data_IF_705550233662
#
_entry.id   IF_705550233662
#
_cell.length_a   1.000
_cell.length_b   1.000
_cell.length_c   1.000
_cell.angle_alpha   90.00
_cell.angle_beta   90.00
_cell.angle_gamma   90.00
#
_symmetry.space_group_name_H-M   'P 1'
#
loop_
_entity.id
_entity.type
_entity.pdbx_description
1 polymer ?
#
# COMPACT_ATOMS: atom_id res chain seq x y z
N UNK A 1 17.85 85.88 -42.49
CA UNK A 1 16.97 84.91 -41.13
C UNK A 1 16.05 84.07 -41.42
N UNK A 2 15.44 83.73 -42.20
CA UNK A 2 13.91 83.06 -42.02
C UNK A 2 13.98 81.69 -42.71
N UNK A 3 15.43 80.95 -43.42
CA UNK A 3 16.35 79.71 -43.16
C UNK A 3 16.65 78.83 -42.04
N UNK A 4 17.16 79.54 -41.28
CA UNK A 4 17.47 79.38 -39.83
C UNK A 4 16.46 78.38 -39.06
N UNK A 5 15.06 79.23 -38.75
CA UNK A 5 14.12 79.18 -37.96
C UNK A 5 13.41 77.70 -38.87
N UNK A 6 13.18 77.81 -39.97
CA UNK A 6 12.83 76.28 -40.62
C UNK A 6 13.39 75.46 -41.05
N UNK A 7 14.58 75.75 -40.87
CA UNK A 7 15.68 74.07 -40.11
C UNK A 7 15.83 73.95 -38.94
N UNK A 8 15.55 74.47 -38.01
CA UNK A 8 15.63 74.34 -36.65
C UNK A 8 14.17 73.78 -36.12
N UNK A 9 12.85 74.32 -37.23
CA UNK A 9 12.29 73.57 -36.61
C UNK A 9 11.49 72.37 -37.37
N UNK A 10 12.45 71.93 -38.21
CA UNK A 10 12.19 70.13 -38.79
C UNK A 10 13.05 69.62 -38.04
N UNK A 11 14.58 69.93 -37.32
CA UNK A 11 15.63 69.38 -36.59
C UNK A 11 14.79 69.10 -34.90
N UNK A 12 13.56 69.98 -34.34
CA UNK A 12 12.72 69.77 -33.68
C UNK A 12 12.30 69.12 -33.65
N UNK A 13 11.37 68.73 -34.63
CA UNK A 13 10.11 67.80 -35.29
C UNK A 13 10.91 66.00 -35.24
N UNK A 14 12.04 66.11 -35.80
CA UNK A 14 12.81 64.61 -35.79
C UNK A 14 13.23 64.25 -34.49
N UNK A 15 13.61 65.61 -33.57
CA UNK A 15 13.93 65.20 -32.14
C UNK A 15 12.97 64.63 -31.12
N UNK A 16 11.56 65.19 -30.96
CA UNK A 16 10.34 64.93 -31.13
C UNK A 16 10.14 63.51 -30.88
N UNK A 17 9.90 63.33 -32.17
CA UNK A 17 10.11 61.75 -33.10
C UNK A 17 11.17 60.85 -32.51
N UNK A 18 11.93 60.91 -32.43
CA UNK A 18 12.71 59.61 -31.93
C UNK A 18 13.19 59.55 -30.14
N UNK A 19 13.05 60.89 -29.35
CA UNK A 19 11.95 61.17 -27.94
C UNK A 19 10.93 60.02 -27.43
N UNK A 20 9.55 60.28 -28.64
CA UNK A 20 8.41 59.26 -28.37
C UNK A 20 8.24 58.03 -29.39
N UNK A 21 9.55 57.72 -30.09
CA UNK A 21 10.14 56.32 -30.51
C UNK A 21 10.82 55.89 -29.05
N UNK A 22 12.10 56.37 -28.57
CA UNK A 22 12.24 55.74 -27.19
C UNK A 22 11.29 55.63 -26.04
N UNK A 23 10.60 56.56 -25.98
CA UNK A 23 9.67 56.21 -25.00
C UNK A 23 8.91 54.99 -25.15
N UNK A 24 8.48 54.38 -26.61
CA UNK A 24 7.45 53.68 -26.65
C UNK A 24 8.41 51.82 -26.40
N UNK A 25 9.92 52.25 -27.05
CA UNK A 25 10.83 50.90 -27.08
C UNK A 25 11.11 50.78 -25.28
N UNK A 26 10.99 52.19 -24.36
CA UNK A 26 11.46 51.56 -23.04
C UNK A 26 10.15 51.48 -22.59
N UNK A 27 8.68 51.70 -22.88
CA UNK A 27 7.32 51.12 -22.48
C UNK A 27 7.60 49.45 -22.69
N UNK A 28 7.60 49.34 -24.06
CA UNK A 28 7.85 48.17 -24.51
C UNK A 28 8.52 46.71 -23.79
N UNK A 29 10.01 47.16 -23.10
CA UNK A 29 10.92 46.82 -22.91
C UNK A 29 9.98 46.79 -20.89
N UNK A 30 9.71 47.21 -20.51
CA UNK A 30 9.32 47.46 -19.08
C UNK A 30 8.04 46.43 -18.90
N UNK A 31 7.08 46.76 -19.97
CA UNK A 31 6.16 45.53 -20.04
C UNK A 31 6.67 44.08 -20.05
N UNK A 32 7.59 44.12 -21.17
CA UNK A 32 8.04 42.65 -21.44
C UNK A 32 8.82 42.05 -20.35
N UNK A 33 9.77 43.22 -19.37
CA UNK A 33 10.43 42.43 -18.23
C UNK A 33 9.87 42.54 -17.05
N UNK A 34 9.05 43.15 -16.86
CA UNK A 34 8.53 43.02 -15.24
C UNK A 34 7.18 41.77 -14.92
N UNK A 35 7.11 41.07 -16.12
CA UNK A 35 6.34 39.83 -16.15
C UNK A 35 7.29 38.63 -16.45
N UNK A 36 7.79 38.08 -15.37
CA UNK A 36 8.68 37.13 -15.62
C UNK A 36 6.96 35.58 -15.07
N UNK A 37 6.66 35.47 -16.17
CA UNK A 37 6.06 34.03 -15.79
C UNK A 37 6.29 32.78 -16.19
N UNK A 38 7.12 32.06 -14.95
CA UNK A 38 7.80 30.99 -14.58
C UNK A 38 6.46 30.05 -14.70
N UNK A 39 6.13 29.42 -15.75
CA UNK A 39 5.15 28.14 -15.83
C UNK A 39 5.39 27.03 -15.13
N UNK A 40 6.43 26.53 -14.22
CA UNK A 40 6.95 25.49 -13.54
C UNK A 40 6.94 25.90 -11.82
N UNK A 41 5.66 25.55 -11.68
CA UNK A 41 5.23 25.44 -10.08
C UNK A 41 5.42 23.68 -10.22
N UNK A 42 6.47 23.43 -8.93
CA UNK A 42 6.71 21.73 -8.74
C UNK A 42 6.00 21.75 -7.39
N UNK A 43 5.55 21.02 -7.43
CA UNK A 43 4.66 20.47 -6.20
C UNK A 43 4.92 18.80 -6.03
N UNK A 44 5.67 18.92 -4.59
CA UNK A 44 5.93 17.18 -4.15
C UNK A 44 5.10 16.93 -3.69
N UNK A 45 4.66 15.69 -3.87
CA UNK A 45 3.47 15.27 -2.91
C UNK A 45 4.27 13.17 -2.51
N UNK A 46 3.87 13.06 -1.46
CA UNK A 46 4.43 11.95 -0.96
C UNK A 46 3.02 10.87 -1.73
N UNK A 47 3.77 9.72 -2.29
CA UNK A 47 3.00 8.99 -3.08
C UNK A 47 2.73 7.45 -2.41
N UNK A 48 2.22 6.99 -1.92
CA UNK A 48 2.39 5.57 -1.37
C UNK A 48 1.54 4.50 -2.36
N UNK A 49 2.30 3.72 -3.07
CA UNK A 49 1.64 2.99 -3.87
C UNK A 49 1.01 1.63 -3.33
N UNK A 50 0.10 1.25 -3.42
CA UNK A 50 -1.05 0.19 -2.87
C UNK A 50 -1.00 -1.00 -3.48
N UNK A 51 -0.17 -2.28 -2.98
CA UNK A 51 -0.14 -3.28 -3.92
C UNK A 51 -1.00 -4.53 -2.63
N UNK A 52 -2.10 -5.21 -3.48
CA UNK A 52 -2.00 -6.05 -2.78
C UNK A 52 -1.35 -7.25 -2.50
N UNK A 53 -1.59 -7.84 -0.83
CA UNK A 53 -0.90 -9.27 -0.03
C UNK A 53 -1.28 -10.48 -0.49
N UNK A 54 -2.20 -10.49 -0.99
CA UNK A 54 -2.94 -11.76 -1.52
C UNK A 54 -3.50 -12.02 -2.82
N UNK A 55 -3.87 -12.94 -3.74
CA UNK A 55 -3.97 -12.44 -5.09
C UNK A 55 -5.43 -13.20 -4.94
N UNK A 56 -6.32 -12.30 -5.55
CA UNK A 56 -7.94 -12.90 -5.53
C UNK A 56 -8.69 -11.79 -6.98
N UNK A 57 -10.19 -12.19 -7.06
CA UNK A 57 -10.84 -11.26 -7.45
C UNK A 57 -11.49 -10.43 -6.80
N UNK A 58 -11.33 -9.08 -7.28
CA UNK A 58 -11.74 -8.09 -6.36
C UNK A 58 -13.48 -7.86 -6.41
N UNK A 59 -14.05 -7.76 -5.50
CA UNK A 59 -15.41 -8.20 -4.96
C UNK A 59 -16.30 -7.19 -5.02
N UNK A 60 -15.16 -6.02 -4.19
CA UNK A 60 -15.68 -4.45 -4.42
C UNK A 60 -14.81 -3.52 -3.82
N UNK A 61 -15.16 -2.37 -4.86
CA UNK A 61 -13.85 -1.35 -5.18
C UNK A 61 -15.25 0.08 -4.29
N UNK A 62 -14.79 0.31 -2.97
CA UNK A 62 -15.26 1.70 -2.41
C UNK A 62 -14.57 2.44 -2.63
N UNK A 63 -13.95 3.03 -3.28
CA UNK A 63 -13.38 4.27 -3.66
C UNK A 63 -13.69 4.59 -4.72
N UNK A 64 -13.12 6.06 -5.38
CA UNK A 64 -13.28 6.59 -6.78
C UNK A 64 -11.86 7.65 -6.74
N UNK A 65 -11.63 7.73 -7.55
CA UNK A 65 -10.81 8.61 -7.98
C UNK A 65 -10.78 9.89 -7.58
N UNK A 66 -9.44 10.68 -7.47
CA UNK A 66 -9.60 11.80 -6.44
C UNK A 66 -11.05 12.18 -5.45
N UNK A 67 -10.48 10.60 -4.63
CA UNK A 67 -11.30 11.09 -3.40
C UNK A 67 -10.69 11.01 -1.78
N UNK A 68 -10.91 11.71 -0.99
CA UNK A 68 -9.79 12.05 -0.05
C UNK A 68 -11.10 10.47 1.19
N UNK A 69 -9.62 10.04 1.58
CA UNK A 69 -9.65 8.88 2.32
C UNK A 69 -8.81 8.98 3.82
N UNK A 70 -9.09 8.02 4.66
CA UNK A 70 -8.84 8.69 5.75
C UNK A 70 -7.85 7.13 6.19
N UNK A 71 -6.72 7.16 7.04
CA UNK A 71 -6.39 5.71 7.53
C UNK A 71 -7.08 5.19 8.09
N UNK A 72 -6.33 4.06 7.24
CA UNK A 72 -7.72 2.29 7.80
C UNK A 72 -9.14 2.18 7.02
N UNK A 73 -9.21 3.13 6.27
CA UNK A 73 -10.29 3.58 5.03
C UNK A 73 -10.09 2.12 4.16
N UNK A 74 -11.57 1.53 4.06
CA UNK A 74 -11.03 0.24 3.22
C UNK A 74 -11.59 1.03 1.71
N UNK A 75 -10.39 0.31 1.04
CA UNK A 75 -10.31 0.75 -0.56
C UNK A 75 -10.85 -0.30 -1.29
N UNK A 76 -10.74 -1.33 -1.03
CA UNK A 76 -11.54 -2.57 -2.39
C UNK A 76 -11.20 -3.71 -1.25
N UNK A 77 -12.10 -4.59 -1.57
CA UNK A 77 -12.28 -6.15 -1.30
C UNK A 77 -11.87 -7.31 -2.11
N UNK A 78 -10.92 -7.91 -1.37
CA UNK A 78 -10.74 -9.24 -2.28
C UNK A 78 -11.62 -10.55 -1.69
N UNK A 79 -12.08 -11.11 -2.83
CA UNK A 79 -13.19 -12.65 -2.60
C UNK A 79 -12.51 -13.20 -1.38
N UNK A 80 -13.21 -13.49 -0.27
CA UNK A 80 -13.12 -14.05 1.00
C UNK A 80 -13.63 -15.42 1.02
N UNK A 81 -14.62 -15.95 0.97
CA UNK A 81 -15.36 -17.03 0.82
C UNK A 81 -13.95 -18.20 0.52
N UNK A 82 -12.73 -17.93 -0.13
CA UNK A 82 -12.03 -18.79 -0.63
C UNK A 82 -10.72 -19.39 0.82
N UNK A 83 -10.45 -17.79 1.58
CA UNK A 83 -9.74 -17.57 2.65
C UNK A 83 -10.59 -17.91 3.78
N UNK A 84 -11.91 -17.78 4.27
CA UNK A 84 -12.46 -18.32 5.33
C UNK A 84 -12.77 -19.66 5.24
N UNK A 85 -12.70 -20.34 3.60
CA UNK A 85 -12.83 -22.07 4.03
C UNK A 85 -11.00 -22.50 4.48
N UNK A 86 -9.89 -21.87 3.38
CA UNK A 86 -8.74 -22.17 4.21
C UNK A 86 -8.36 -21.95 5.81
N UNK A 87 -9.12 -20.67 6.32
CA UNK A 87 -8.87 -21.07 8.26
C UNK A 87 -9.71 -21.19 8.84
N UNK A 88 -10.86 -21.73 8.21
CA UNK A 88 -12.17 -23.27 8.52
C UNK A 88 -10.87 -24.40 8.70
N UNK A 89 -10.42 -24.65 7.41
CA UNK A 89 -9.39 -26.31 7.60
C UNK A 89 -8.22 -26.06 8.70
N UNK A 90 -7.56 -24.67 8.81
CA UNK A 90 -6.73 -24.84 9.02
C UNK A 90 -6.66 -24.96 11.30
N UNK A 91 -8.03 -24.29 11.06
CA UNK A 91 -8.67 -24.23 12.58
C UNK A 91 -9.07 -25.98 13.14
N UNK A 92 -9.84 -26.70 12.63
CA UNK A 92 -9.87 -27.63 12.38
C UNK A 92 -8.86 -28.33 12.64
N UNK A 93 -7.45 -28.46 11.71
CA UNK A 93 -6.30 -28.91 11.68
C UNK A 93 -5.99 -28.93 13.24
N UNK A 94 -5.80 -27.51 13.51
CA UNK A 94 -5.56 -27.14 15.10
C UNK A 94 -6.32 -28.02 16.30
N UNK A 95 -7.65 -28.16 16.18
CA UNK A 95 -8.58 -29.21 17.10
C UNK A 95 -7.85 -30.45 16.99
N UNK A 96 -7.77 -31.20 15.70
CA UNK A 96 -7.40 -32.21 15.77
C UNK A 96 -5.79 -32.47 16.34
N UNK A 97 -5.39 -31.75 16.28
CA UNK A 97 -3.85 -32.20 16.41
C UNK A 97 -3.66 -31.77 18.02
N UNK A 98 -4.71 -30.51 18.46
CA UNK A 98 -4.74 -30.90 20.21
C UNK A 98 -5.26 -31.67 21.26
N UNK A 99 -6.50 -32.08 20.18
CA UNK A 99 -6.97 -33.80 20.92
C UNK A 99 -5.52 -34.77 21.01
N UNK A 100 -5.01 -35.04 19.86
CA UNK A 100 -4.12 -35.35 19.59
C UNK A 100 -3.07 -35.79 20.84
N UNK A 101 -2.37 -34.46 21.05
CA UNK A 101 -1.43 -33.92 21.88
C UNK A 101 -1.70 -34.08 23.08
N UNK A 102 -3.08 -34.16 23.40
CA UNK A 102 -3.72 -34.34 25.01
C UNK A 102 -3.94 -36.01 25.33
N UNK A 103 -4.40 -36.56 24.24
CA UNK A 103 -4.07 -38.22 24.34
C UNK A 103 -2.81 -38.67 24.68
N UNK A 104 -1.59 -38.03 23.80
CA UNK A 104 -0.65 -38.47 23.71
C UNK A 104 0.23 -38.42 25.19
N UNK A 105 -0.31 -37.05 25.96
CA UNK A 105 0.18 -36.11 26.69
C UNK A 105 -0.16 -37.79 28.32
N UNK A 106 -1.44 -37.77 28.06
CA UNK A 106 -1.98 -38.46 29.35
C UNK A 106 -1.44 -40.13 29.02
N UNK A 107 -0.95 -40.70 27.86
CA UNK A 107 -0.44 -41.87 27.86
C UNK A 107 1.08 -41.97 28.44
N UNK A 108 1.72 -40.99 27.69
CA UNK A 108 2.93 -40.26 28.20
C UNK A 108 3.28 -40.61 29.50
N UNK A 109 2.51 -39.57 30.30
CA UNK A 109 2.03 -39.36 31.85
C UNK A 109 1.63 -40.66 32.62
N UNK A 110 0.95 -41.38 31.91
CA UNK A 110 0.45 -42.46 32.60
C UNK A 110 2.02 -43.54 32.52
N UNK A 111 2.73 -43.83 31.93
CA UNK A 111 3.88 -44.53 31.40
C UNK A 111 5.36 -43.58 32.38
N UNK A 112 5.10 -42.82 32.35
CA UNK A 112 6.02 -42.25 33.21
C UNK A 112 6.35 -42.32 34.93
N UNK A 113 4.88 -42.61 35.52
CA UNK A 113 4.35 -42.80 36.96
C UNK A 113 4.14 -44.22 36.87
N UNK A 114 4.32 -45.27 35.53
CA UNK A 114 4.62 -46.80 36.05
C UNK A 114 6.01 -47.12 36.15
N UNK A 115 6.31 -45.86 35.46
CA UNK A 115 7.96 -46.08 35.48
C UNK A 115 8.57 -47.07 34.99
N UNK A 116 10.26 -47.57 35.69
CA UNK A 116 11.13 -48.51 34.59
C UNK A 116 10.77 -50.28 35.93
N UNK A 117 10.45 -49.89 36.82
CA UNK A 117 9.71 -51.29 37.12
C UNK A 117 8.71 -51.98 36.87
N UNK A 118 7.81 -51.52 36.16
CA UNK A 118 6.73 -52.41 35.26
C UNK A 118 7.02 -51.91 33.69
N UNK A 119 7.79 -50.79 33.06
CA UNK A 119 8.17 -50.71 31.70
C UNK A 119 9.77 -50.83 31.20
N UNK A 120 9.86 -50.78 30.11
CA UNK A 120 11.57 -50.66 30.06
C UNK A 120 11.82 -48.66 29.81
N UNK A 121 12.68 -48.62 29.74
CA UNK A 121 13.23 -47.15 29.60
C UNK A 121 12.86 -46.85 28.29
N UNK A 122 13.58 -47.75 27.20
CA UNK A 122 13.14 -47.54 25.82
C UNK A 122 11.72 -47.24 25.39
N UNK A 123 10.51 -47.93 25.75
CA UNK A 123 9.39 -47.51 25.90
C UNK A 123 8.89 -46.12 26.48
N UNK A 124 9.85 -45.89 27.55
CA UNK A 124 8.99 -44.42 28.33
C UNK A 124 9.84 -43.43 27.13
N UNK A 125 10.26 -43.41 26.70
CA UNK A 125 11.35 -42.25 25.98
C UNK A 125 10.86 -42.35 25.01
N UNK A 126 10.43 -43.76 24.04
CA UNK A 126 9.32 -43.66 23.00
C UNK A 126 7.82 -42.90 22.51
N UNK A 127 7.50 -42.99 24.02
CA UNK A 127 6.95 -42.67 24.39
C UNK A 127 6.27 -40.89 24.28
N UNK A 128 7.53 -40.65 25.13
CA UNK A 128 7.65 -39.19 25.48
C UNK A 128 8.32 -38.61 23.74
N UNK A 129 9.19 -38.97 23.33
CA UNK A 129 9.45 -38.26 21.97
C UNK A 129 8.29 -38.29 20.96
N UNK A 130 7.22 -39.54 20.82
CA UNK A 130 5.82 -39.44 20.30
C UNK A 130 5.18 -38.35 20.54
N UNK A 131 5.69 -37.82 22.03
CA UNK A 131 4.62 -36.79 22.63
C UNK A 131 5.09 -35.24 21.94
N UNK A 132 6.37 -35.74 21.84
CA UNK A 132 7.18 -34.18 21.30
C UNK A 132 6.80 -33.67 19.93
N UNK A 133 6.72 -34.97 19.45
CA UNK A 133 6.75 -34.92 17.73
C UNK A 133 5.41 -34.70 17.66
N UNK A 134 4.35 -35.15 18.49
CA UNK A 134 3.01 -34.51 17.88
C UNK A 134 2.70 -32.84 19.07
N UNK A 135 3.17 -32.28 19.70
CA UNK A 135 3.43 -31.07 20.21
C UNK A 135 4.39 -30.09 18.83
N UNK A 136 4.82 -30.55 17.96
CA UNK A 136 5.55 -29.77 16.79
C UNK A 136 4.16 -30.38 16.23
N UNK A 137 3.99 -31.27 15.76
CA UNK A 137 2.71 -30.80 14.49
C UNK A 137 1.19 -30.25 15.09
N UNK A 138 0.93 -29.81 16.43
CA UNK A 138 0.06 -28.72 16.75
C UNK A 138 0.89 -27.47 16.25
N UNK A 139 2.08 -27.25 16.67
CA UNK A 139 2.85 -26.05 16.56
C UNK A 139 2.65 -26.12 15.43
N UNK A 140 2.84 -26.69 14.13
CA UNK A 140 3.00 -26.27 12.82
C UNK A 140 2.26 -26.06 12.34
N UNK A 141 0.53 -26.75 12.65
CA UNK A 141 -1.01 -26.47 12.51
C UNK A 141 -1.27 -24.88 12.89
N UNK A 142 -1.16 -24.56 14.12
CA UNK A 142 -0.76 -23.55 15.15
C UNK A 142 -0.49 -22.11 13.78
N UNK A 143 0.56 -22.50 13.59
CA UNK A 143 1.63 -21.41 12.37
C UNK A 143 0.56 -21.28 11.10
N UNK A 144 -0.40 -22.42 10.89
CA UNK A 144 -0.88 -22.33 9.47
C UNK A 144 -2.22 -21.75 9.78
N UNK A 145 -2.80 -21.90 10.83
CA UNK A 145 -4.13 -21.41 11.02
C UNK A 145 -3.92 -19.67 11.13
N UNK A 146 -2.29 -19.36 11.55
CA UNK A 146 -2.26 -17.91 11.90
C UNK A 146 -1.94 -16.92 10.47
N UNK A 147 -1.39 -17.69 9.27
CA UNK A 147 -1.28 -17.69 8.38
C UNK A 147 -2.39 -17.27 7.23
N UNK A 148 -3.07 -18.58 7.76
CA UNK A 148 -4.57 -18.29 6.89
C UNK A 148 -5.33 -17.29 7.38
N UNK A 149 -5.10 -17.12 8.51
CA UNK A 149 -6.00 -15.58 9.81
C UNK A 149 -5.30 -14.57 8.75
N UNK A 150 -4.12 -14.47 8.81
CA UNK A 150 -3.99 -13.18 8.24
C UNK A 150 -3.83 -12.77 6.76
N UNK A 151 -3.91 -13.37 5.83
CA UNK A 151 -4.29 -14.19 4.63
C UNK A 151 -5.88 -13.42 4.25
N UNK A 152 -6.96 -13.86 5.44
CA UNK A 152 -7.92 -13.39 5.13
C UNK A 152 -8.04 -12.15 5.71
N UNK A 153 -7.51 -11.40 6.56
CA UNK A 153 -7.61 -10.49 7.16
C UNK A 153 -7.01 -9.22 6.06
N UNK A 154 -6.06 -9.84 5.23
CA UNK A 154 -5.60 -8.84 4.03
C UNK A 154 -6.51 -9.19 3.05
N UNK A 155 -7.35 -9.54 2.82
CA UNK A 155 -8.36 -9.75 1.37
C UNK A 155 -8.80 -8.22 1.92
N UNK A 156 -8.58 -7.30 2.92
CA UNK A 156 -9.31 -6.19 2.97
C UNK A 156 -8.33 -5.20 2.73
N UNK A 157 -8.42 -4.81 1.70
CA UNK A 157 -6.86 -3.44 1.45
C UNK A 157 -7.76 -2.48 1.93
N UNK A 158 -6.62 -1.58 2.76
CA UNK A 158 -7.05 -0.28 3.79
C UNK A 158 -6.19 0.92 3.41
N UNK A 159 -6.52 2.18 3.03
CA UNK A 159 -5.43 3.17 3.18
C UNK A 159 -4.32 3.38 4.45
N UNK A 160 -2.82 3.58 4.00
CA UNK A 160 -2.00 3.30 5.12
C UNK A 160 -1.96 4.42 6.17
N UNK A 161 -2.30 5.37 5.05
CA UNK A 161 -2.30 6.49 5.40
C UNK A 161 -3.56 7.74 5.41
N UNK A 162 -3.86 9.02 5.50
CA UNK A 162 -4.53 9.68 5.73
C UNK A 162 -4.00 11.01 4.00
N UNK A 163 -5.03 10.95 2.74
CA UNK A 163 -4.50 11.10 1.49
C UNK A 163 -5.48 11.13 0.46
N UNK A 164 -5.04 11.55 -0.59
CA UNK A 164 -6.31 11.41 -1.64
C UNK A 164 -5.78 10.22 -3.04
N UNK A 165 -6.75 9.33 -3.22
CA UNK A 165 -6.75 8.57 -4.03
C UNK A 165 -6.63 9.04 -5.32
N UNK A 166 -5.26 8.85 -6.38
CA UNK A 166 -4.88 9.19 -7.57
C UNK A 166 -4.31 7.91 -8.16
N UNK A 167 -5.16 7.98 -9.66
CA UNK A 167 -4.67 6.84 -10.56
C UNK A 167 -5.21 5.73 -10.35
N UNK A 168 -6.72 5.03 -9.86
CA UNK A 168 -7.11 4.44 -9.35
C UNK A 168 -7.83 3.28 -10.56
N UNK A 169 -6.16 2.92 -10.85
CA UNK A 169 -6.76 1.89 -12.21
C UNK A 169 -7.04 0.18 -11.99
N UNK A 170 -8.50 0.07 -11.07
CA UNK A 170 -9.08 -1.27 -10.11
C UNK A 170 -10.63 -0.89 -10.32
N UNK A 171 -10.93 -2.30 -10.93
CA UNK A 171 -12.28 -2.43 -11.42
C UNK A 171 -12.92 -3.45 -10.22
N UNK A 172 -14.31 -3.77 -9.68
CA UNK A 172 -15.14 -5.00 -9.68
C UNK A 172 -14.95 -6.11 -10.51
N UNK A 173 -14.44 -7.24 -10.02
CA UNK A 173 -14.14 -8.59 -11.20
C UNK A 173 -12.77 -8.80 -11.51
N UNK A 174 -11.89 -7.40 -11.65
CA UNK A 174 -10.46 -7.67 -11.81
C UNK A 174 -9.97 -8.71 -10.93
N UNK A 175 -8.68 -9.67 -11.33
CA UNK A 175 -7.84 -10.53 -10.69
C UNK A 175 -6.64 -9.62 -10.66
N UNK A 176 -6.09 -9.37 -9.15
CA UNK A 176 -5.06 -8.79 -8.89
C UNK A 176 -4.11 -10.25 -8.48
N UNK A 177 -3.04 -10.43 -8.78
CA UNK A 177 -1.48 -10.93 -8.18
C UNK A 177 -0.58 -10.67 -7.13
N UNK A 178 -0.78 -11.02 -6.00
CA UNK A 178 0.57 -10.65 -5.30
C UNK A 178 1.68 -9.46 -5.67
N UNK A 179 1.92 -8.62 -5.22
CA UNK A 179 2.80 -7.63 -5.51
C UNK A 179 2.63 -6.70 -6.88
N UNK A 180 0.88 -7.07 -7.86
CA UNK A 180 1.18 -6.23 -8.59
C UNK A 180 0.72 -4.90 -7.98
N UNK A 181 1.25 -3.66 -8.59
CA UNK A 181 0.91 -2.22 -8.17
C UNK A 181 -0.42 -2.10 -8.95
N UNK A 182 -1.64 -1.89 -8.10
CA UNK A 182 -2.93 -1.13 -8.92
C UNK A 182 -2.16 0.54 -9.36
N UNK A 183 -1.40 -0.19 -10.74
CA UNK A 183 -1.09 1.43 -11.19
C UNK A 183 -2.17 2.14 -11.33
#
# INVERSE_FOLDING_TARGET
MKTLTRKLSRTAITLVLVILAFIAIFRAWVYYTESPWTRDARFSADVVAIAPDVAGLITHVNVHDNQLVKKDQVLFTIDQPRYQKALAEAEADVAYYQVLAQEKRQEAGRRNRLGVQAMSREEIDQANNVLQTVLHQLAKAQATRDLAKLDLERTVIRAPADGWVTNLNVDDGEVITRGSTAG
#
